data_IF_478068158553
#
_entry.id   IF_478068158553
#
_cell.length_a   1.000
_cell.length_b   1.000
_cell.length_c   1.000
_cell.angle_alpha   90.00
_cell.angle_beta   90.00
_cell.angle_gamma   90.00
#
_symmetry.space_group_name_H-M   'P 1'
#
loop_
_entity.id
_entity.type
_entity.pdbx_description
1 polymer ?
#
# COMPACT_ATOMS: atom_id res chain seq x y z
N UNK A 1 -46.59 -49.35 33.01
CA UNK A 1 -46.39 -49.71 34.35
C UNK A 1 -45.29 -49.09 34.94
N UNK A 2 -45.25 -47.40 35.46
CA UNK A 2 -45.74 -47.39 36.93
C UNK A 2 -44.33 -48.08 37.99
N UNK A 3 -43.61 -47.03 38.92
CA UNK A 3 -44.05 -46.01 39.52
C UNK A 3 -43.10 -45.95 40.52
N UNK A 4 -42.70 -44.39 40.73
CA UNK A 4 -41.79 -44.30 41.68
C UNK A 4 -40.38 -43.88 42.44
N UNK A 5 -39.56 -43.24 42.18
CA UNK A 5 -39.44 -42.31 43.29
C UNK A 5 -38.50 -42.68 44.75
N UNK A 6 -37.90 -42.01 45.38
CA UNK A 6 -37.17 -40.93 45.81
C UNK A 6 -36.13 -40.25 46.11
N UNK A 7 -35.48 -39.47 45.87
CA UNK A 7 -35.07 -38.51 46.84
C UNK A 7 -34.06 -38.43 47.77
N UNK A 8 -33.29 -37.86 48.02
CA UNK A 8 -33.01 -36.58 48.26
C UNK A 8 -31.82 -35.73 48.86
N UNK A 9 -31.67 -34.47 48.93
CA UNK A 9 -30.94 -33.85 49.77
C UNK A 9 -29.50 -32.92 48.71
N UNK A 10 -29.36 -31.82 49.06
CA UNK A 10 -29.67 -30.48 49.40
C UNK A 10 -28.57 -29.70 48.47
N UNK A 11 -28.76 -28.57 47.98
CA UNK A 11 -29.62 -27.39 48.25
C UNK A 11 -30.45 -26.56 47.17
N UNK A 12 -31.45 -25.77 47.40
CA UNK A 12 -31.30 -24.09 46.54
C UNK A 12 -31.97 -23.01 47.10
N UNK A 13 -31.15 -22.32 47.28
CA UNK A 13 -31.31 -20.86 47.71
C UNK A 13 -31.47 -19.62 46.41
N UNK A 14 -32.83 -19.22 46.23
CA UNK A 14 -33.22 -17.69 45.92
C UNK A 14 -32.36 -16.90 44.94
N UNK A 15 -32.89 -16.45 43.86
CA UNK A 15 -32.32 -14.95 43.48
C UNK A 15 -33.57 -13.91 43.21
N UNK A 16 -33.76 -13.25 44.03
CA UNK A 16 -35.11 -12.06 43.80
C UNK A 16 -34.97 -11.29 42.96
N UNK A 17 -35.63 -10.80 41.75
CA UNK A 17 -36.09 -9.43 41.45
C UNK A 17 -35.19 -8.39 41.93
N UNK A 18 -34.92 -7.85 40.85
CA UNK A 18 -34.50 -6.13 40.96
C UNK A 18 -34.07 -5.58 39.74
N UNK A 19 -35.29 -5.05 39.22
CA UNK A 19 -35.84 -3.97 38.36
C UNK A 19 -34.55 -2.73 38.76
N UNK A 20 -33.72 -2.11 37.42
CA UNK A 20 -33.55 -0.82 37.72
C UNK A 20 -33.31 -0.06 36.15
N UNK A 21 -34.27 0.73 35.71
CA UNK A 21 -33.84 1.90 34.41
C UNK A 21 -32.47 2.10 33.86
N UNK A 22 -32.26 2.22 32.58
CA UNK A 22 -31.65 3.35 32.15
C UNK A 22 -32.64 3.88 31.01
N UNK A 23 -32.26 5.17 31.19
CA UNK A 23 -32.79 6.03 30.21
C UNK A 23 -32.64 6.39 29.13
N UNK A 24 -33.50 6.66 28.10
CA UNK A 24 -32.99 7.37 27.03
C UNK A 24 -33.06 8.98 27.02
N UNK A 25 -32.24 9.05 26.55
CA UNK A 25 -32.04 10.48 26.38
C UNK A 25 -32.25 10.93 24.80
N UNK A 26 -33.15 11.50 24.52
CA UNK A 26 -33.55 12.60 23.02
C UNK A 26 -33.06 13.71 23.43
N UNK A 27 -32.82 14.68 22.63
CA UNK A 27 -32.83 15.81 22.20
C UNK A 27 -32.71 16.18 20.91
N UNK A 28 -34.01 16.85 21.05
CA UNK A 28 -34.50 17.75 19.59
C UNK A 28 -33.98 19.50 19.84
N UNK A 29 -33.97 20.11 18.57
CA UNK A 29 -34.09 21.55 18.65
C UNK A 29 -33.37 22.36 18.92
N UNK A 30 -32.24 22.78 18.13
CA UNK A 30 -31.91 24.43 17.93
C UNK A 30 -32.03 24.79 17.17
N UNK A 31 -33.08 25.21 15.91
CA UNK A 31 -32.56 26.12 15.23
C UNK A 31 -33.39 27.76 15.53
N UNK A 32 -32.70 28.63 14.80
CA UNK A 32 -33.14 29.91 15.12
C UNK A 32 -32.68 31.05 16.38
N UNK A 33 -31.47 31.72 15.57
CA UNK A 33 -31.57 33.17 15.43
C UNK A 33 -29.91 33.62 14.70
N UNK A 34 -30.54 34.28 13.46
CA UNK A 34 -30.52 34.83 12.59
C UNK A 34 -28.47 35.76 12.50
N UNK A 35 -28.73 36.87 11.20
CA UNK A 35 -29.02 36.98 9.97
C UNK A 35 -28.01 36.73 9.00
N UNK A 36 -28.96 36.91 7.84
CA UNK A 36 -27.85 36.98 6.23
C UNK A 36 -27.86 38.15 6.20
N UNK A 37 -26.55 38.10 5.58
CA UNK A 37 -26.15 39.27 4.65
C UNK A 37 -25.37 39.16 3.10
N UNK A 38 -26.25 39.31 2.24
CA UNK A 38 -25.93 39.09 1.05
C UNK A 38 -25.00 40.36 0.42
N UNK A 39 -23.77 39.86 -0.55
CA UNK A 39 -22.60 40.58 -0.80
C UNK A 39 -22.38 39.58 -2.11
N UNK A 40 -22.44 39.90 -3.36
CA UNK A 40 -21.48 39.60 -4.38
C UNK A 40 -20.52 40.33 -4.82
N UNK A 41 -19.20 39.65 -5.05
CA UNK A 41 -18.87 39.77 -6.56
C UNK A 41 -17.80 38.92 -6.76
N UNK A 42 -17.74 38.21 -8.18
CA UNK A 42 -16.75 38.35 -9.25
C UNK A 42 -15.54 37.19 -8.48
N UNK A 43 -15.11 36.66 -10.10
CA UNK A 43 -13.59 35.79 -9.74
C UNK A 43 -12.13 35.78 -9.79
N UNK A 44 -10.90 35.59 -10.17
CA UNK A 44 -10.96 33.82 -10.06
C UNK A 44 -9.72 33.34 -9.07
N UNK A 45 -9.70 31.90 -8.82
CA UNK A 45 -8.62 31.60 -7.85
C UNK A 45 -7.59 30.80 -8.68
N UNK A 46 -6.48 31.44 -9.24
CA UNK A 46 -5.22 30.87 -9.70
C UNK A 46 -4.03 31.22 -8.64
N UNK A 47 -3.45 30.11 -8.43
CA UNK A 47 -1.97 30.31 -8.06
C UNK A 47 -1.75 30.14 -6.39
N UNK A 48 -0.91 29.06 -6.13
CA UNK A 48 0.05 29.01 -4.78
C UNK A 48 0.62 29.43 -3.30
N UNK A 49 1.05 29.02 -2.85
CA UNK A 49 1.36 28.97 -1.67
C UNK A 49 2.11 28.10 -0.40
N UNK A 50 3.12 27.84 -0.60
CA UNK A 50 3.84 27.03 0.49
C UNK A 50 3.74 27.41 2.15
N UNK A 51 3.34 26.65 2.90
CA UNK A 51 3.53 26.81 4.48
C UNK A 51 3.80 25.64 5.50
N UNK A 52 4.80 26.07 6.28
CA UNK A 52 5.51 24.62 6.96
C UNK A 52 4.89 24.98 8.57
N UNK A 53 4.73 23.95 9.09
CA UNK A 53 3.86 23.75 10.38
C UNK A 53 5.10 23.56 11.33
N UNK A 54 5.57 24.79 12.21
CA UNK A 54 6.66 24.88 13.69
C UNK A 54 5.78 24.14 14.76
N UNK A 55 6.74 23.01 15.40
CA UNK A 55 6.59 22.61 16.37
C UNK A 55 6.76 23.51 17.52
N UNK A 56 5.86 22.86 18.91
CA UNK A 56 6.35 23.55 19.81
C UNK A 56 6.85 23.30 20.85
N UNK A 57 8.07 23.23 21.52
CA UNK A 57 8.69 22.81 22.46
C UNK A 57 8.02 22.98 23.70
N UNK A 58 8.13 22.08 25.29
CA UNK A 58 7.82 22.49 26.65
C UNK A 58 7.92 21.71 27.64
N UNK A 59 8.72 22.14 28.79
CA UNK A 59 9.87 21.46 29.36
C UNK A 59 10.49 20.56 30.20
N UNK A 60 11.43 20.44 31.02
CA UNK A 60 12.28 19.88 31.66
C UNK A 60 11.63 19.56 33.20
N UNK A 61 11.60 18.64 33.86
CA UNK A 61 12.04 18.21 35.37
C UNK A 61 11.03 18.60 36.62
N UNK A 62 10.68 18.27 37.37
CA UNK A 62 10.78 18.05 39.07
C UNK A 62 9.92 16.80 39.70
N UNK A 63 10.69 15.85 40.08
CA UNK A 63 10.21 15.28 41.58
C UNK A 63 9.00 14.87 42.22
N UNK A 64 8.83 13.65 42.62
CA UNK A 64 8.53 12.91 43.38
C UNK A 64 7.05 12.88 44.25
N UNK A 65 6.51 11.75 44.91
CA UNK A 65 5.69 11.30 45.85
C UNK A 65 5.58 9.32 45.59
N UNK A 66 5.77 8.78 46.72
CA UNK A 66 5.15 7.56 47.36
C UNK A 66 4.35 6.94 46.89
N UNK A 67 4.96 5.58 46.49
CA UNK A 67 4.62 4.41 47.17
C UNK A 67 3.88 3.89 47.39
N UNK A 68 3.52 2.49 47.23
CA UNK A 68 2.67 1.24 47.94
C UNK A 68 2.60 -0.11 46.87
N UNK A 69 2.88 -1.10 47.37
CA UNK A 69 2.09 -2.59 46.73
C UNK A 69 2.40 -3.48 45.90
N UNK A 70 3.47 -4.34 45.96
CA UNK A 70 3.24 -5.94 46.19
C UNK A 70 3.29 -6.44 44.40
N UNK A 71 4.47 -6.62 43.88
CA UNK A 71 4.90 -8.36 43.69
C UNK A 71 4.10 -9.20 42.80
N UNK A 72 4.76 -9.64 41.69
CA UNK A 72 4.66 -10.87 40.96
C UNK A 72 5.75 -11.09 40.30
N UNK A 73 6.06 -12.40 40.02
CA UNK A 73 7.81 -12.96 39.99
C UNK A 73 7.81 -12.91 38.59
N UNK A 74 8.56 -12.15 37.86
CA UNK A 74 10.10 -12.23 36.67
C UNK A 74 11.08 -12.44 36.87
N UNK A 75 12.01 -13.55 37.75
CA UNK A 75 13.09 -14.09 38.08
C UNK A 75 13.41 -15.83 36.98
N UNK A 76 13.69 -15.92 36.04
CA UNK A 76 14.22 -16.45 35.33
C UNK A 76 15.12 -16.20 34.08
N UNK A 77 16.12 -15.83 33.90
CA UNK A 77 16.97 -16.06 32.68
C UNK A 77 17.74 -14.40 32.71
N UNK A 78 18.82 -14.29 33.41
CA UNK A 78 20.01 -13.75 33.43
C UNK A 78 21.30 -14.05 34.14
N UNK A 79 21.71 -15.65 34.09
CA UNK A 79 22.26 -15.71 34.79
C UNK A 79 24.13 -15.92 33.85
N UNK A 80 24.70 -14.77 35.17
CA UNK A 80 25.80 -14.05 33.58
C UNK A 80 27.39 -15.48 34.35
N UNK A 81 28.68 -15.51 33.48
CA UNK A 81 29.35 -16.54 33.05
C UNK A 81 29.30 -16.61 34.70
N UNK A 82 29.41 -15.94 35.28
CA UNK A 82 29.90 -15.83 36.59
C UNK A 82 29.66 -16.14 37.81
N UNK A 83 27.85 -16.88 37.72
CA UNK A 83 27.44 -17.31 38.37
C UNK A 83 27.28 -18.84 38.58
N UNK A 84 27.80 -19.52 37.40
CA UNK A 84 27.85 -20.52 36.95
C UNK A 84 29.09 -21.55 37.73
N UNK A 85 29.54 -20.89 37.93
CA UNK A 85 31.18 -21.63 38.77
C UNK A 85 30.42 -21.81 40.14
N UNK A 86 29.33 -21.77 40.45
CA UNK A 86 29.34 -21.64 41.92
C UNK A 86 28.37 -23.03 41.93
N UNK A 87 28.10 -23.56 40.99
CA UNK A 87 26.96 -24.23 41.10
C UNK A 87 27.68 -25.76 41.40
N UNK A 88 26.92 -26.86 42.22
CA UNK A 88 27.52 -28.43 42.19
C UNK A 88 27.64 -29.02 41.10
N UNK A 89 28.69 -29.65 41.11
CA UNK A 89 28.76 -30.23 39.91
C UNK A 89 28.07 -31.15 38.84
N UNK A 90 27.11 -32.32 39.65
CA UNK A 90 26.20 -32.72 39.09
C UNK A 90 25.39 -31.49 38.18
N UNK A 91 24.81 -30.47 38.93
CA UNK A 91 23.92 -29.16 37.65
C UNK A 91 25.39 -29.10 36.47
N UNK A 92 26.42 -28.62 36.92
CA UNK A 92 27.12 -28.48 35.54
C UNK A 92 27.09 -29.12 34.56
N UNK A 93 27.19 -30.22 35.11
CA UNK A 93 27.29 -31.88 34.03
C UNK A 93 25.50 -31.40 33.42
N UNK A 94 24.40 -31.69 34.19
CA UNK A 94 23.46 -31.04 33.37
C UNK A 94 22.96 -30.21 32.27
N UNK A 95 23.65 -29.00 32.91
CA UNK A 95 23.71 -27.66 32.35
C UNK A 95 24.31 -27.62 30.77
N UNK A 96 25.68 -28.61 31.02
CA UNK A 96 26.35 -29.12 29.34
C UNK A 96 26.13 -29.98 29.09
N UNK A 97 25.08 -30.93 29.26
CA UNK A 97 23.98 -32.28 28.55
C UNK A 97 23.33 -31.90 27.76
N UNK A 98 22.06 -30.54 28.40
CA UNK A 98 21.67 -29.70 27.94
C UNK A 98 21.89 -28.41 27.58
N UNK A 99 22.78 -28.64 26.86
CA UNK A 99 24.01 -27.83 26.09
C UNK A 99 22.73 -26.21 25.89
N UNK A 100 23.60 -25.20 25.97
CA UNK A 100 23.21 -23.64 26.01
C UNK A 100 22.60 -23.56 24.58
N UNK A 101 21.26 -23.57 24.61
CA UNK A 101 20.26 -22.90 23.41
C UNK A 101 20.59 -21.95 23.33
N UNK A 102 21.84 -21.75 23.02
CA UNK A 102 22.21 -20.00 22.05
C UNK A 102 20.76 -20.50 20.69
N UNK A 103 20.14 -19.19 21.92
CA UNK A 103 18.87 -18.88 20.63
C UNK A 103 19.49 -18.62 19.28
N UNK A 104 19.82 -19.25 18.36
CA UNK A 104 19.84 -18.74 17.02
C UNK A 104 18.66 -17.95 17.05
N UNK A 105 18.96 -16.63 17.09
CA UNK A 105 18.69 -15.53 16.08
C UNK A 105 19.42 -15.91 14.84
N UNK A 106 18.55 -16.21 14.25
CA UNK A 106 19.02 -16.94 12.17
C UNK A 106 19.38 -15.66 11.96
N UNK A 107 20.28 -14.93 12.62
CA UNK A 107 20.79 -13.65 11.58
C UNK A 107 21.57 -14.26 10.72
N UNK A 108 20.87 -14.73 9.68
CA UNK A 108 21.13 -14.71 8.14
C UNK A 108 21.88 -13.87 8.16
N UNK A 109 23.20 -14.10 7.66
CA UNK A 109 24.25 -12.64 7.07
C UNK A 109 23.32 -11.98 6.26
N UNK A 110 22.93 -10.96 6.93
CA UNK A 110 22.36 -10.17 5.29
C UNK A 110 23.20 -9.98 4.54
N UNK A 111 23.04 -10.76 3.67
CA UNK A 111 24.02 -11.07 2.47
C UNK A 111 24.63 -10.00 1.97
N UNK A 112 26.24 -9.28 2.56
CA UNK A 112 26.50 -8.13 2.57
C UNK A 112 27.07 -8.12 1.20
N UNK A 113 25.85 -7.43 0.49
CA UNK A 113 26.19 -7.52 -0.84
C UNK A 113 26.87 -6.36 -1.33
N UNK A 114 27.80 -6.34 -2.33
CA UNK A 114 28.49 -5.57 -2.68
C UNK A 114 28.00 -3.96 -2.96
N UNK A 115 28.06 -2.61 -2.39
CA UNK A 115 27.66 -1.43 -2.51
C UNK A 115 26.67 -0.95 -4.02
N UNK A 116 27.95 -1.61 -5.16
CA UNK A 116 27.62 -1.60 -6.56
C UNK A 116 26.49 -2.57 -7.33
N UNK A 117 26.37 -3.49 -6.27
CA UNK A 117 25.68 -4.50 -6.73
C UNK A 117 23.50 -3.75 -6.24
N UNK A 118 24.01 -3.45 -5.21
CA UNK A 118 22.27 -2.63 -4.70
C UNK A 118 22.37 -1.46 -5.24
N UNK A 119 23.74 -0.71 -5.67
CA UNK A 119 23.13 0.84 -6.19
C UNK A 119 22.49 0.15 -7.56
N UNK A 120 23.35 -0.90 -8.59
CA UNK A 120 22.21 -1.25 -9.69
C UNK A 120 21.11 -1.59 -9.62
N UNK A 121 20.65 -2.81 -8.20
CA UNK A 121 19.31 -3.16 -8.47
C UNK A 121 18.46 -1.66 -7.92
N UNK A 122 18.76 -0.74 -7.10
CA UNK A 122 18.05 0.71 -6.48
C UNK A 122 17.68 1.13 -7.87
N UNK A 123 18.57 1.54 -8.42
CA UNK A 123 18.56 2.18 -9.97
C UNK A 123 17.59 1.36 -10.74
N UNK A 124 17.79 0.33 -10.91
CA UNK A 124 16.94 -0.42 -11.81
C UNK A 124 15.12 -0.52 -11.44
N UNK A 125 15.21 -0.39 -9.87
CA UNK A 125 13.87 -0.26 -9.14
C UNK A 125 13.32 1.13 -9.11
N UNK A 126 14.31 2.21 -9.34
CA UNK A 126 13.89 3.35 -9.09
C UNK A 126 13.39 3.39 -10.84
N UNK A 127 14.17 3.08 -11.58
CA UNK A 127 14.10 3.12 -13.04
C UNK A 127 12.08 3.05 -13.54
N UNK A 128 11.83 1.89 -13.17
CA UNK A 128 10.71 0.83 -13.16
C UNK A 128 9.52 1.79 -12.68
N UNK A 129 9.80 2.68 -11.06
CA UNK A 129 8.56 3.20 -10.67
C UNK A 129 8.85 5.00 -11.15
N UNK A 130 9.95 5.66 -12.10
CA UNK A 130 9.94 6.72 -12.23
C UNK A 130 9.39 6.59 -13.64
N UNK A 131 9.10 5.38 -14.84
CA UNK A 131 7.90 5.68 -16.08
C UNK A 131 6.80 5.28 -15.12
N UNK A 132 6.41 4.61 -14.20
CA UNK A 132 4.92 4.69 -14.06
C UNK A 132 4.03 5.94 -13.25
N UNK A 133 5.65 6.60 -12.49
CA UNK A 133 5.13 8.37 -11.94
C UNK A 133 5.12 9.05 -13.17
N UNK A 134 5.79 8.93 -14.16
CA UNK A 134 6.03 9.76 -15.54
C UNK A 134 4.50 9.35 -16.53
N UNK A 135 4.08 8.50 -16.48
CA UNK A 135 3.07 8.06 -16.97
C UNK A 135 1.59 8.65 -16.59
N UNK A 136 1.62 8.97 -15.62
CA UNK A 136 0.70 9.36 -14.59
C UNK A 136 0.39 10.78 -14.43
N UNK A 137 1.89 11.32 -14.47
CA UNK A 137 1.77 13.09 -14.51
C UNK A 137 2.28 13.38 -15.84
N UNK A 138 2.31 12.73 -17.35
CA UNK A 138 2.89 13.26 -18.27
C UNK A 138 1.54 13.41 -18.69
N UNK A 139 0.10 12.45 -18.63
CA UNK A 139 -1.21 12.59 -18.88
C UNK A 139 -2.02 13.59 -18.52
N UNK A 140 -2.32 14.16 -17.17
CA UNK A 140 -2.90 15.11 -16.79
C UNK A 140 -2.46 16.08 -17.60
N UNK A 141 -1.40 16.53 -18.06
CA UNK A 141 -1.32 18.06 -19.22
C UNK A 141 -1.95 17.42 -20.53
N UNK A 142 -1.94 16.39 -21.22
CA UNK A 142 -2.17 15.80 -22.39
C UNK A 142 -4.12 15.87 -22.63
N UNK A 143 -4.64 15.46 -21.20
CA UNK A 143 -5.95 15.28 -21.21
C UNK A 143 -6.90 16.36 -21.84
N UNK A 144 -7.03 17.67 -21.52
CA UNK A 144 -7.97 18.79 -22.70
C UNK A 144 -7.51 18.04 -23.86
N UNK A 145 -6.70 18.15 -24.69
CA UNK A 145 -6.13 18.01 -25.88
C UNK A 145 -6.73 16.15 -26.34
N UNK A 146 -6.47 15.28 -25.77
CA UNK A 146 -7.41 14.08 -26.09
C UNK A 146 -8.87 14.43 -25.85
N UNK A 147 -9.23 15.23 -24.29
CA UNK A 147 -10.90 14.45 -24.54
C UNK A 147 -11.19 15.84 -25.72
N UNK A 148 -10.59 16.81 -26.36
CA UNK A 148 -11.07 17.73 -27.86
C UNK A 148 -10.81 17.29 -28.79
N UNK A 149 -9.46 16.08 -28.69
CA UNK A 149 -9.67 15.50 -30.23
C UNK A 149 -10.98 14.35 -30.28
N UNK A 150 -10.99 14.12 -29.27
CA UNK A 150 -11.90 12.76 -29.56
C UNK A 150 -13.90 13.32 -29.53
N UNK A 151 -13.79 14.66 -29.40
CA UNK A 151 -15.28 15.59 -28.74
C UNK A 151 -15.56 14.53 -27.79
N UNK A 152 -15.25 14.35 -26.64
CA UNK A 152 -16.15 13.53 -25.26
C UNK A 152 -16.00 13.83 -24.28
N UNK A 153 -16.74 14.89 -23.98
CA UNK A 153 -16.39 15.08 -22.66
C UNK A 153 -16.19 13.98 -21.37
N UNK A 154 -17.00 12.94 -21.35
CA UNK A 154 -16.84 12.08 -20.64
C UNK A 154 -15.09 11.49 -20.72
N UNK A 155 -14.62 11.60 -21.55
CA UNK A 155 -13.16 11.26 -21.96
C UNK A 155 -11.73 11.68 -21.02
N UNK A 156 -12.35 13.26 -20.78
CA UNK A 156 -11.92 13.78 -19.88
C UNK A 156 -11.38 13.54 -18.36
N UNK A 157 -12.71 12.75 -17.69
CA UNK A 157 -11.98 12.08 -16.47
C UNK A 157 -11.95 10.65 -16.54
N UNK A 158 -12.35 10.01 -17.64
CA UNK A 158 -12.52 8.28 -17.90
C UNK A 158 -10.94 7.76 -18.07
N UNK A 159 -10.42 9.02 -18.63
CA UNK A 159 -8.88 8.54 -19.18
C UNK A 159 -7.47 8.11 -18.00
N UNK A 160 -7.77 8.97 -17.16
CA UNK A 160 -7.10 8.94 -15.83
C UNK A 160 -7.62 8.65 -15.06
N UNK A 161 -9.02 8.39 -14.59
CA UNK A 161 -9.74 7.41 -13.53
C UNK A 161 -9.56 6.09 -13.61
N UNK A 162 -9.50 5.59 -15.38
CA UNK A 162 -9.23 4.10 -15.71
C UNK A 162 -8.29 3.63 -15.52
N UNK A 163 -7.32 4.11 -15.54
CA UNK A 163 -5.56 3.63 -14.44
C UNK A 163 -5.89 3.78 -13.29
N UNK A 164 -5.72 4.59 -12.78
CA UNK A 164 -6.00 4.89 -11.12
C UNK A 164 -6.59 3.87 -10.77
N UNK A 165 -8.33 3.36 -11.20
CA UNK A 165 -8.94 2.15 -11.23
C UNK A 165 -8.24 1.10 -10.70
N UNK A 166 -7.88 1.06 -12.33
CA UNK A 166 -7.29 -0.38 -12.41
C UNK A 166 -5.57 -0.96 -11.93
N UNK A 167 -4.94 0.05 -11.44
CA UNK A 167 -3.85 0.94 -10.71
C UNK A 167 -4.14 0.22 -9.28
N UNK A 168 -5.04 0.49 -8.83
CA UNK A 168 -5.75 0.56 -7.25
C UNK A 168 -5.93 -0.92 -7.01
N UNK A 169 -6.98 -1.54 -8.21
CA UNK A 169 -7.40 -3.03 -7.72
C UNK A 169 -6.61 -3.82 -8.36
N UNK A 170 -5.66 -3.32 -8.97
CA UNK A 170 -4.62 -4.88 -9.22
C UNK A 170 -3.39 -4.81 -7.98
N UNK A 171 -3.17 -3.90 -6.47
CA UNK A 171 -2.08 -3.47 -6.10
C UNK A 171 -1.66 -4.94 -4.84
N UNK A 172 -3.61 -5.25 -4.58
CA UNK A 172 -3.39 -6.65 -3.64
C UNK A 172 -3.04 -7.63 -4.34
N UNK A 173 -3.98 -7.79 -6.19
CA UNK A 173 -3.56 -9.14 -7.00
C UNK A 173 -1.50 -9.17 -6.78
N UNK A 174 -1.29 -8.29 -7.34
CA UNK A 174 0.19 -8.47 -7.61
C UNK A 174 1.23 -8.71 -6.14
N UNK A 175 0.75 -8.15 -5.08
CA UNK A 175 1.40 -9.03 -3.82
C UNK A 175 1.47 -10.21 -3.47
N UNK A 176 0.15 -11.10 -3.73
CA UNK A 176 -0.14 -12.36 -3.28
C UNK A 176 0.54 -12.80 -4.67
N UNK A 177 0.58 -12.76 -5.58
CA UNK A 177 1.31 -13.32 -6.97
C UNK A 177 2.81 -13.50 -6.76
N UNK A 178 3.36 -12.04 -6.58
CA UNK A 178 4.55 -12.56 -6.06
C UNK A 178 5.71 -13.13 -5.35
N UNK A 179 4.49 -13.31 -4.05
CA UNK A 179 4.90 -14.62 -2.92
C UNK A 179 5.22 -15.86 -3.92
N UNK A 180 4.38 -16.33 -4.85
CA UNK A 180 4.79 -17.45 -5.04
C UNK A 180 5.03 -17.47 -5.98
N UNK A 181 5.25 -16.74 -7.18
CA UNK A 181 6.03 -16.48 -8.91
C UNK A 181 7.18 -16.15 -8.29
N UNK A 182 7.51 -15.35 -7.09
CA UNK A 182 8.73 -14.49 -7.01
C UNK A 182 8.69 -12.88 -7.60
N UNK A 183 9.49 -12.13 -7.18
CA UNK A 183 9.70 -11.17 -6.93
C UNK A 183 10.05 -10.44 -8.91
N UNK A 184 11.09 -11.24 -9.38
CA UNK A 184 12.13 -10.83 -10.56
C UNK A 184 10.41 -10.85 -11.31
N UNK A 185 10.40 -12.46 -11.71
CA UNK A 185 9.65 -12.67 -12.81
C UNK A 185 7.99 -11.85 -12.97
N UNK A 186 7.56 -11.02 -11.74
CA UNK A 186 6.39 -10.87 -11.55
C UNK A 186 6.86 -9.35 -11.91
N UNK A 187 7.96 -8.19 -11.31
CA UNK A 187 8.11 -7.27 -11.94
C UNK A 187 8.37 -7.28 -13.40
N UNK A 188 8.93 -8.33 -14.11
CA UNK A 188 9.24 -8.38 -15.62
C UNK A 188 7.49 -8.29 -16.26
N UNK A 189 6.84 -9.00 -15.97
CA UNK A 189 5.04 -9.67 -16.46
C UNK A 189 4.28 -7.86 -16.21
N UNK A 190 4.44 -7.29 -14.98
CA UNK A 190 4.18 -6.31 -14.83
C UNK A 190 4.94 -5.16 -15.56
N UNK A 191 6.01 -5.09 -15.64
CA UNK A 191 6.30 -4.45 -16.63
C UNK A 191 6.23 -4.19 -18.37
N UNK A 192 5.99 -5.49 -19.09
CA UNK A 192 5.29 -6.20 -20.40
C UNK A 192 3.75 -5.83 -20.19
N UNK A 193 2.76 -5.91 -19.43
CA UNK A 193 1.43 -4.82 -19.12
C UNK A 193 1.57 -3.62 -19.71
N UNK A 194 2.56 -2.93 -18.64
CA UNK A 194 2.70 -1.47 -18.93
C UNK A 194 2.63 -1.19 -20.60
N UNK A 195 4.10 -1.48 -20.90
CA UNK A 195 4.63 -1.41 -22.15
C UNK A 195 3.47 -1.68 -23.09
N UNK A 196 2.79 -3.22 -23.30
CA UNK A 196 1.19 -2.98 -23.86
C UNK A 196 0.76 -2.32 -24.30
N UNK A 197 0.32 -1.70 -22.41
CA UNK A 197 -0.75 -0.68 -22.31
C UNK A 197 -0.21 0.66 -22.73
N UNK A 198 0.95 0.91 -23.17
CA UNK A 198 1.40 2.04 -23.60
C UNK A 198 1.11 2.00 -24.97
N UNK A 199 1.38 0.95 -25.61
CA UNK A 199 1.63 0.72 -27.10
C UNK A 199 -0.11 1.15 -27.78
N UNK A 200 -0.81 0.15 -27.25
CA UNK A 200 -2.25 0.27 -27.50
C UNK A 200 -2.93 1.69 -27.36
N UNK A 201 -2.53 2.29 -26.24
CA UNK A 201 -2.72 3.59 -25.94
C UNK A 201 -2.15 4.76 -26.82
N UNK A 202 -1.03 4.20 -27.27
CA UNK A 202 -0.32 5.20 -28.27
C UNK A 202 -0.90 5.18 -29.47
N UNK A 203 -1.36 3.54 -30.22
CA UNK A 203 -2.45 3.51 -31.16
C UNK A 203 -3.57 3.61 -31.40
N UNK A 204 -4.18 4.08 -29.97
CA UNK A 204 -5.96 3.99 -29.83
C UNK A 204 -6.48 4.96 -31.18
N UNK A 205 -7.53 4.82 -31.51
CA UNK A 205 -8.52 5.58 -33.06
C UNK A 205 -9.56 5.74 -32.19
N UNK A 206 -9.81 5.33 -31.32
CA UNK A 206 -11.07 5.71 -30.34
C UNK A 206 -11.16 5.97 -28.83
N UNK A 207 -12.13 6.43 -28.00
CA UNK A 207 -11.71 7.28 -26.75
C UNK A 207 -11.69 5.80 -25.91
N UNK A 208 -12.97 4.86 -26.26
CA UNK A 208 -13.37 3.45 -25.56
C UNK A 208 -11.89 2.56 -25.75
N UNK A 209 -11.20 2.70 -26.75
CA UNK A 209 -9.69 1.87 -27.23
C UNK A 209 -9.37 2.35 -26.00
N UNK A 210 -8.61 3.75 -26.24
CA UNK A 210 -7.88 4.35 -24.44
C UNK A 210 -7.75 4.26 -23.43
N UNK A 211 -9.53 4.03 -23.13
CA UNK A 211 -10.10 3.94 -21.68
C UNK A 211 -9.24 2.67 -21.53
N UNK A 212 -9.41 1.52 -22.54
CA UNK A 212 -9.57 0.42 -22.30
C UNK A 212 -7.41 -0.17 -21.94
N UNK A 213 -6.99 1.06 -22.96
CA UNK A 213 -5.29 0.67 -22.99
C UNK A 213 -4.75 1.42 -21.61
N UNK A 214 -5.28 2.18 -20.83
CA UNK A 214 -5.24 2.78 -19.70
C UNK A 214 -5.99 1.81 -18.34
N UNK A 215 -6.55 1.65 -18.42
CA UNK A 215 -7.13 0.30 -18.08
C UNK A 215 -5.71 -0.94 -17.65
N UNK A 216 -5.51 -1.61 -18.66
CA UNK A 216 -4.66 -2.41 -18.79
C UNK A 216 -2.82 -1.98 -18.15
N UNK A 217 -2.90 -0.88 -18.82
CA UNK A 217 -1.83 0.15 -18.66
C UNK A 217 -1.84 0.23 -16.90
N UNK A 218 -2.74 0.82 -16.06
CA UNK A 218 -2.76 0.56 -14.92
C UNK A 218 -2.45 -0.36 -14.00
N UNK A 219 -2.90 -2.14 -14.66
CA UNK A 219 -2.79 -3.08 -13.97
C UNK A 219 -1.01 -3.36 -13.66
N UNK A 220 -0.26 -2.55 -15.11
CA UNK A 220 1.26 -3.18 -15.03
C UNK A 220 1.32 -2.10 -14.07
N UNK A 221 1.04 -0.75 -13.83
CA UNK A 221 1.79 0.33 -13.08
C UNK A 221 1.63 -0.15 -11.69
N UNK A 222 0.25 -0.06 -11.32
CA UNK A 222 0.28 -1.28 -9.93
C UNK A 222 0.87 -2.03 -9.31
N UNK A 223 1.36 -3.31 -10.41
CA UNK A 223 2.53 -3.60 -10.52
C UNK A 223 3.78 -3.53 -10.58
N UNK A 224 4.31 -2.72 -11.06
CA UNK A 224 5.52 -1.89 -10.86
C UNK A 224 5.49 -1.22 -9.29
N UNK A 225 4.90 -0.16 -9.15
CA UNK A 225 5.13 0.31 -7.72
C UNK A 225 4.89 -0.50 -6.67
N UNK A 226 3.85 -1.61 -6.57
CA UNK A 226 3.55 -2.52 -5.14
C UNK A 226 4.95 -3.20 -5.51
N UNK A 227 5.53 -4.12 -6.73
CA UNK A 227 6.46 -5.01 -6.32
C UNK A 227 8.01 -4.17 -6.31
N UNK A 228 7.81 -3.34 -6.53
CA UNK A 228 9.18 -2.22 -6.21
C UNK A 228 9.10 -2.06 -4.73
N UNK A 229 8.12 -1.59 -4.34
CA UNK A 229 8.20 -1.64 -2.26
C UNK A 229 8.50 -2.99 -1.95
N UNK A 230 7.69 -3.79 -2.26
CA UNK A 230 7.76 -5.11 -1.71
C UNK A 230 9.11 -5.56 -2.28
N UNK A 231 9.75 -5.20 -2.94
CA UNK A 231 11.35 -6.09 -3.44
C UNK A 231 12.22 -5.37 -2.59
N UNK A 232 12.02 -4.00 -2.05
CA UNK A 232 13.03 -2.80 -1.20
C UNK A 232 12.79 -3.61 0.63
N UNK A 233 11.20 -4.09 0.18
CA UNK A 233 11.05 -4.67 1.86
C UNK A 233 11.70 -5.87 1.74
N UNK A 234 11.54 -7.01 0.78
CA UNK A 234 12.66 -8.25 0.85
C UNK A 234 14.18 -8.08 1.05
N UNK A 235 15.01 -6.63 0.49
CA UNK A 235 16.00 -6.93 0.09
C UNK A 235 16.60 -6.39 1.58
N UNK A 236 15.76 -5.09 2.14
CA UNK A 236 16.85 -4.52 3.11
C UNK A 236 16.39 -4.41 4.43
N UNK A 237 17.01 -4.07 5.28
CA UNK A 237 16.64 -4.58 7.12
C UNK A 237 15.70 -3.18 7.28
N UNK A 238 14.45 -3.54 8.37
CA UNK A 238 13.57 -2.21 8.48
C UNK A 238 14.31 -1.04 8.88
N UNK A 239 15.43 -0.81 9.37
CA UNK A 239 16.32 0.54 9.79
C UNK A 239 16.32 1.63 8.69
N UNK A 240 17.17 0.51 7.30
CA UNK A 240 17.83 1.42 6.52
C UNK A 240 15.95 1.76 5.32
N UNK A 241 15.61 0.56 5.36
CA UNK A 241 14.41 0.65 4.67
C UNK A 241 13.83 1.99 4.17
N UNK A 242 13.89 3.31 5.30
CA UNK A 242 13.35 4.68 5.17
C UNK A 242 14.28 5.35 4.03
N UNK A 243 15.54 5.19 4.23
CA UNK A 243 16.31 5.89 2.69
C UNK A 243 15.87 5.38 1.77
N UNK A 244 15.55 3.90 1.21
CA UNK A 244 15.20 3.61 -0.01
C UNK A 244 13.58 4.10 -0.55
N UNK A 245 12.90 4.23 0.11
CA UNK A 245 11.94 4.54 0.17
C UNK A 245 11.72 6.25 0.17
N UNK A 246 12.82 6.90 0.75
CA UNK A 246 12.87 8.52 0.36
C UNK A 246 13.54 8.38 -1.40
N UNK A 247 14.58 7.50 -1.62
CA UNK A 247 14.84 7.42 -2.80
C UNK A 247 13.99 7.10 -3.64
N UNK A 248 12.80 6.34 -4.06
CA UNK A 248 11.80 6.43 -4.30
C UNK A 248 10.69 7.16 -4.64
N UNK A 249 10.75 8.04 -3.59
CA UNK A 249 9.95 9.57 -3.40
C UNK A 249 10.34 10.85 -4.20
N UNK A 250 12.03 10.24 -3.72
CA UNK A 250 12.55 11.76 -4.75
C UNK A 250 12.42 11.17 -6.01
N UNK A 251 12.29 10.05 -6.77
CA UNK A 251 12.05 9.77 -8.28
C UNK A 251 10.37 10.41 -8.38
N UNK A 252 9.73 9.90 -7.43
CA UNK A 252 7.75 10.46 -7.77
C UNK A 252 8.21 12.25 -7.48
N UNK A 253 9.07 12.98 -7.35
CA UNK A 253 9.08 14.24 -7.18
C UNK A 253 9.72 14.87 -8.61
N UNK A 254 10.60 13.98 -8.47
CA UNK A 254 11.45 14.47 -10.59
C UNK A 254 10.63 13.82 -11.20
N UNK A 255 9.68 12.89 -11.20
CA UNK A 255 8.60 12.57 -12.35
C UNK A 255 7.73 13.53 -12.65
N UNK A 256 7.07 14.17 -11.11
CA UNK A 256 5.87 15.03 -10.76
C UNK A 256 6.48 16.28 -11.68
N UNK A 257 7.77 17.02 -11.35
CA UNK A 257 8.59 17.92 -12.27
C UNK A 257 8.47 17.85 -13.81
N UNK A 258 8.88 17.10 -14.25
CA UNK A 258 9.20 16.66 -15.38
C UNK A 258 7.90 16.54 -16.15
N UNK A 259 7.42 15.23 -15.44
CA UNK A 259 6.12 15.08 -16.55
C UNK A 259 5.09 15.98 -17.25
N UNK A 260 4.74 17.24 -16.63
CA UNK A 260 3.84 18.32 -16.97
C UNK A 260 4.49 19.25 -18.08
N UNK A 261 6.04 19.24 -17.84
CA UNK A 261 7.11 20.21 -18.81
C UNK A 261 6.55 19.31 -19.84
N UNK A 262 7.25 18.39 -20.07
CA UNK A 262 7.47 17.06 -21.04
C UNK A 262 5.89 17.09 -21.84
N UNK A 263 4.98 16.69 -20.99
CA UNK A 263 3.46 16.28 -21.63
C UNK A 263 3.32 17.99 -22.08
N UNK A 264 3.39 19.06 -21.76
CA UNK A 264 2.48 20.53 -22.49
C UNK A 264 3.63 20.91 -23.90
N UNK A 265 4.50 20.20 -23.73
CA UNK A 265 5.73 20.47 -25.01
C UNK A 265 5.57 19.21 -25.90
N UNK A 266 4.52 18.07 -25.66
CA UNK A 266 4.24 16.96 -26.72
C UNK A 266 2.74 17.73 -27.25
N UNK A 267 1.90 18.01 -26.20
CA UNK A 267 0.76 18.21 -26.77
C UNK A 267 0.37 19.53 -27.73
N UNK A 268 1.73 20.31 -27.04
CA UNK A 268 1.42 21.65 -28.42
C UNK A 268 2.11 21.68 -29.60
N UNK A 269 3.56 21.04 -29.37
CA UNK A 269 4.21 20.79 -30.76
C UNK A 269 4.02 19.81 -31.66
N UNK A 270 4.15 18.35 -31.21
CA UNK A 270 4.10 17.39 -31.49
C UNK A 270 2.41 16.42 -32.13
N UNK A 271 2.25 15.81 -30.63
CA UNK A 271 0.67 15.31 -31.18
C UNK A 271 1.12 14.85 -29.45
N UNK A 272 -0.48 14.78 -28.47
CA UNK A 272 -0.68 14.11 -27.54
C UNK A 272 -0.40 12.07 -27.68
N UNK A 273 0.02 11.86 -28.54
CA UNK A 273 0.02 10.28 -28.92
C UNK A 273 1.47 10.01 -28.22
N UNK A 274 2.81 11.05 -28.53
CA UNK A 274 3.94 10.86 -28.14
C UNK A 274 4.40 10.70 -26.24
N UNK A 275 3.02 11.28 -26.02
CA UNK A 275 3.16 11.24 -24.17
C UNK A 275 3.08 9.73 -23.76
N UNK A 276 2.75 8.85 -24.62
CA UNK A 276 2.59 7.33 -24.89
C UNK A 276 3.51 6.73 -25.66
N UNK A 277 3.88 7.10 -26.64
CA UNK A 277 5.24 6.86 -27.07
C UNK A 277 6.56 7.09 -26.63
N UNK A 278 7.02 7.90 -25.60
CA UNK A 278 8.16 8.20 -24.69
C UNK A 278 8.64 7.19 -23.66
N UNK A 279 7.15 6.05 -23.02
CA UNK A 279 7.27 5.72 -22.48
C UNK A 279 7.59 3.92 -22.87
N UNK A 280 7.26 4.22 -24.12
CA UNK A 280 7.94 2.63 -24.73
C UNK A 280 9.34 2.15 -24.58
N UNK A 281 10.41 3.38 -25.49
CA UNK A 281 11.48 2.77 -25.15
C UNK A 281 12.29 2.86 -23.83
N UNK A 282 11.41 3.81 -22.61
CA UNK A 282 12.32 3.69 -21.31
C UNK A 282 11.65 2.34 -20.97
N UNK A 283 10.42 1.95 -21.12
CA UNK A 283 9.99 0.86 -20.29
C UNK A 283 11.26 -0.70 -21.13
N UNK A 284 11.32 -0.37 -22.29
CA UNK A 284 12.00 -1.07 -23.17
C UNK A 284 13.77 -1.36 -22.13
N UNK A 285 13.95 -0.43 -22.30
CA UNK A 285 15.32 0.39 -21.33
C UNK A 285 14.66 -0.75 -19.81
N UNK A 286 13.76 -0.35 -19.30
CA UNK A 286 13.78 -0.60 -17.92
C UNK A 286 13.66 -2.16 -17.85
N UNK A 287 12.93 -3.32 -18.78
CA UNK A 287 12.93 -4.47 -18.81
C UNK A 287 14.61 -4.94 -19.11
N UNK A 288 14.87 -4.34 -19.81
CA UNK A 288 16.59 -4.74 -20.19
C UNK A 288 17.11 -4.79 -18.83
N UNK A 289 17.41 -3.61 -18.03
CA UNK A 289 17.91 -3.47 -16.68
C UNK A 289 17.14 -4.63 -15.90
N UNK A 290 16.20 -4.64 -15.74
CA UNK A 290 15.60 -5.57 -14.58
C UNK A 290 15.45 -6.91 -14.64
N UNK A 291 16.02 -7.25 -16.12
CA UNK A 291 16.24 -8.60 -16.77
C UNK A 291 17.61 -8.78 -16.74
N UNK A 292 18.53 -8.30 -16.93
CA UNK A 292 19.92 -8.63 -16.42
C UNK A 292 20.29 -8.41 -15.20
N UNK A 293 20.12 -6.90 -14.62
CA UNK A 293 20.43 -6.71 -13.33
C UNK A 293 19.75 -7.22 -11.94
N UNK A 294 18.57 -7.62 -12.03
CA UNK A 294 17.65 -7.95 -10.66
C UNK A 294 18.31 -9.40 -10.94
N UNK A 295 19.41 -9.90 -9.94
CA UNK A 295 19.24 -11.00 -9.28
C UNK A 295 18.91 -11.34 -8.37
N UNK A 296 17.63 -11.76 -8.12
CA UNK A 296 16.71 -11.89 -6.99
C UNK A 296 16.78 -13.78 -7.33
N UNK A 297 17.22 -14.18 -5.71
CA UNK A 297 17.04 -15.76 -5.56
C UNK A 297 15.43 -16.31 -5.85
N UNK A 298 14.60 -16.24 -6.57
CA UNK A 298 13.45 -16.88 -6.72
C UNK A 298 13.51 -18.42 -6.67
N UNK A 299 12.64 -18.62 -5.27
CA UNK A 299 12.73 -20.08 -4.36
C UNK A 299 11.55 -20.71 -5.56
N UNK A 300 11.94 -21.70 -6.21
CA UNK A 300 10.98 -21.88 -7.42
C UNK A 300 9.98 -23.25 -6.89
N UNK A 301 8.61 -22.52 -5.74
CA UNK A 301 7.46 -23.13 -6.51
C UNK A 301 7.34 -23.32 -7.55
N UNK A 302 6.47 -24.74 -7.27
CA UNK A 302 5.88 -25.26 -9.36
C UNK A 302 4.73 -24.71 -8.66
N UNK A 303 4.76 -23.91 -10.34
CA UNK A 303 3.56 -23.68 -10.81
C UNK A 303 2.01 -23.41 -10.17
N UNK A 304 1.88 -24.71 -10.35
CA UNK A 304 0.12 -25.69 -9.91
C UNK A 304 0.13 -25.59 -8.64
N UNK A 305 1.28 -25.81 -7.72
CA UNK A 305 1.13 -25.51 -6.42
C UNK A 305 1.21 -24.37 -5.78
N UNK A 306 1.69 -23.29 -5.95
CA UNK A 306 1.23 -21.84 -6.23
C UNK A 306 0.02 -21.70 -6.50
N UNK A 307 -0.44 -21.90 -7.60
CA UNK A 307 -1.88 -21.73 -8.26
C UNK A 307 -2.85 -22.07 -6.99
N UNK A 308 -2.47 -23.49 -6.66
CA UNK A 308 -3.99 -24.35 -5.77
C UNK A 308 -3.41 -23.46 -4.07
N UNK A 309 -2.88 -22.90 -3.73
CA UNK A 309 -2.18 -21.90 -2.43
C UNK A 309 -2.94 -20.38 -2.91
N UNK A 310 -3.50 -19.91 -3.78
CA UNK A 310 -4.16 -18.53 -3.91
C UNK A 310 -5.60 -18.90 -3.28
N UNK A 311 -5.86 -17.92 -2.64
CA UNK A 311 -6.87 -17.85 -1.97
C UNK A 311 -7.33 -16.76 -3.52
N UNK A 312 -8.35 -17.42 -4.36
CA UNK A 312 -8.93 -16.74 -5.45
C UNK A 312 -10.14 -16.05 -4.90
N UNK A 313 -10.95 -16.72 -4.02
CA UNK A 313 -12.49 -16.01 -3.40
C UNK A 313 -11.58 -14.50 -2.80
N UNK A 314 -10.84 -14.53 -1.77
CA UNK A 314 -10.40 -13.50 -1.29
C UNK A 314 -9.89 -12.38 -2.10
N UNK A 315 -9.12 -13.07 -3.44
CA UNK A 315 -8.61 -11.91 -4.23
C UNK A 315 -9.70 -11.50 -5.13
N UNK A 316 -10.70 -12.06 -5.65
CA UNK A 316 -11.83 -11.65 -6.41
C UNK A 316 -12.51 -11.01 -5.52
N UNK A 317 -12.96 -11.35 -4.28
CA UNK A 317 -13.48 -10.27 -3.17
C UNK A 317 -13.00 -8.87 -3.16
N UNK A 318 -11.78 -8.98 -2.67
CA UNK A 318 -11.03 -7.36 -2.42
C UNK A 318 -10.82 -6.94 -3.98
N UNK A 319 -10.44 -7.28 -4.96
CA UNK A 319 -10.83 -6.42 -6.01
C UNK A 319 -11.70 -6.20 -6.94
N UNK A 320 -12.70 -6.41 -6.11
CA UNK A 320 -14.44 -6.51 -6.60
C UNK A 320 -14.91 -5.52 -5.76
N UNK A 321 -14.68 -5.62 -4.43
CA UNK A 321 -14.81 -4.39 -3.55
C UNK A 321 -14.27 -3.05 -3.59
N UNK A 322 -13.25 -3.31 -4.09
CA UNK A 322 -11.89 -1.74 -4.26
C UNK A 322 -12.45 -1.17 -5.31
N UNK A 323 -12.99 -1.97 -6.45
CA UNK A 323 -13.73 -1.81 -7.82
C UNK A 323 -15.26 -1.05 -7.74
N UNK A 324 -16.04 -1.47 -6.92
CA UNK A 324 -17.05 -1.00 -6.05
C UNK A 324 -17.11 0.21 -5.40
N UNK A 325 -16.39 0.12 -4.37
CA UNK A 325 -15.96 1.40 -4.09
C UNK A 325 -15.44 2.58 -4.63
N UNK A 326 -14.39 1.91 -5.48
CA UNK A 326 -13.58 3.41 -5.98
C UNK A 326 -14.98 3.40 -7.21
N UNK A 327 -15.65 2.74 -7.84
CA UNK A 327 -16.52 3.13 -9.16
C UNK A 327 -17.72 4.11 -8.24
N UNK A 328 -18.04 3.71 -7.13
CA UNK A 328 -19.19 4.68 -6.20
C UNK A 328 -18.57 6.03 -6.05
N UNK A 329 -17.30 5.92 -5.45
CA UNK A 329 -16.46 7.22 -5.89
C UNK A 329 -16.57 8.45 -7.03
N UNK A 330 -16.23 7.21 -7.99
CA UNK A 330 -16.26 7.82 -9.19
C UNK A 330 -17.13 8.56 -9.77
N UNK A 331 -18.27 8.35 -9.37
CA UNK A 331 -20.11 8.37 -10.50
C UNK A 331 -20.72 9.15 -9.15
N UNK A 332 -20.31 9.17 -7.99
CA UNK A 332 -21.00 9.73 -7.11
C UNK A 332 -20.95 11.39 -6.75
N UNK A 333 -21.81 12.16 -6.99
CA UNK A 333 -21.49 13.65 -6.85
C UNK A 333 -20.77 14.13 -8.10
N UNK A 334 -20.96 13.66 -9.54
CA UNK A 334 -20.37 13.87 -10.37
C UNK A 334 -21.46 13.29 -11.33
N UNK A 335 -21.45 12.31 -11.92
CA UNK A 335 -22.38 11.31 -12.89
C UNK A 335 -23.93 11.25 -12.12
N UNK A 336 -23.94 10.95 -10.87
CA UNK A 336 -25.15 10.27 -10.15
C UNK A 336 -25.19 11.40 -8.81
N UNK A 337 -25.94 11.23 -8.74
CA UNK A 337 -26.37 11.73 -6.97
C UNK A 337 -26.00 10.38 -5.78
N UNK A 338 -25.22 11.59 -5.05
CA UNK A 338 -24.95 10.01 -3.85
C UNK A 338 -25.93 9.29 -2.88
N UNK A 339 -27.18 9.56 -3.23
CA UNK A 339 -28.25 9.16 -2.83
C UNK A 339 -28.97 7.78 -4.20
N UNK A 340 -28.29 7.96 -5.16
CA UNK A 340 -28.33 7.06 -6.15
C UNK A 340 -28.38 5.46 -5.97
N UNK A 341 -29.30 4.61 -6.36
CA UNK A 341 -28.73 3.18 -6.27
C UNK A 341 -28.09 2.91 -7.65
N UNK A 342 -27.19 3.69 -8.17
CA UNK A 342 -26.48 3.49 -9.39
C UNK A 342 -25.17 4.30 -9.07
#
# INVERSE_FOLDING_TARGET
MATTAANDGQERIIITDAERQIPMYSVHNIADKAPLTEGATDEPAAAAGAGATTTPAMPENVTMTEGLGQEHKESESNASSHDIDKLPDEEKAEVKKHGLGHGHHDDTPVQERSKGKIAVIMLALCMAVFLAALDVTIITTALPTISEHFHSTSGYTWIGSAFLLANSASIPSWGKVSDIFGRKPMLLVANVIFMVGSLIAALSTSIGMLITARAIQGIGGGGLVILVNITIGDLFSMRSRGAYYGMVGAVWAIASSVGPIIGGVFTEKVSWRWCFYINLPLDGLAFIILFFFLDLKTTRTPIMDGLKAIDWVGSLLIVGATLMLLFGLQYGGVTYPWSSAI
#
